data_IF_659551421523
#
_entry.id   IF_659551421523
#
_cell.length_a   1.000
_cell.length_b   1.000
_cell.length_c   1.000
_cell.angle_alpha   90.00
_cell.angle_beta   90.00
_cell.angle_gamma   90.00
#
_symmetry.space_group_name_H-M   'P 1'
#
loop_
_entity.id
_entity.type
_entity.pdbx_description
1 polymer ?
#
# COMPACT_ATOMS: atom_id res chain seq x y z
N UNK A 1 -7.66 15.56 9.66
CA UNK A 1 -6.81 15.06 10.06
C UNK A 1 -5.39 14.58 10.64
N UNK A 2 -5.27 14.47 12.01
CA UNK A 2 -4.42 14.96 12.80
C UNK A 2 -3.42 13.36 12.38
N UNK A 3 -1.92 14.14 11.99
CA UNK A 3 -0.87 12.98 11.51
C UNK A 3 -0.90 11.97 12.12
N UNK A 4 -0.90 11.50 13.45
CA UNK A 4 -0.78 10.39 14.48
C UNK A 4 -1.95 9.64 14.04
N UNK A 5 -3.06 9.74 13.70
CA UNK A 5 -4.15 8.37 13.27
C UNK A 5 -3.86 7.78 11.76
N UNK A 6 -2.57 8.37 11.13
CA UNK A 6 -2.17 7.59 9.72
C UNK A 6 -1.22 6.60 9.93
N UNK A 7 -1.42 5.61 9.25
CA UNK A 7 -0.35 4.58 9.08
C UNK A 7 0.54 4.64 8.51
N UNK A 8 1.67 4.51 8.78
CA UNK A 8 3.23 4.59 8.00
C UNK A 8 4.04 3.80 8.03
N UNK A 9 4.45 3.40 6.86
CA UNK A 9 5.40 2.87 6.50
C UNK A 9 6.09 2.89 5.89
N UNK A 10 7.78 2.89 5.86
CA UNK A 10 8.68 3.01 4.74
C UNK A 10 9.04 2.51 4.02
N UNK A 11 10.09 2.68 2.89
CA UNK A 11 11.06 1.93 2.28
C UNK A 11 11.71 1.40 2.47
N UNK A 12 12.44 1.61 3.86
CA UNK A 12 13.88 1.18 4.08
C UNK A 12 14.26 -0.54 4.49
N UNK A 13 13.28 -1.30 4.44
CA UNK A 13 13.02 -2.90 4.53
C UNK A 13 12.91 -3.31 3.34
N UNK A 14 12.76 -2.48 2.22
CA UNK A 14 12.48 -3.07 0.46
C UNK A 14 14.14 -3.58 0.62
N UNK A 15 14.03 -4.59 -0.17
CA UNK A 15 15.29 -5.39 -1.07
C UNK A 15 15.43 -5.69 -2.44
N UNK A 16 16.31 -6.26 -3.21
CA UNK A 16 16.15 -6.59 -4.44
C UNK A 16 15.26 -7.26 -4.77
N UNK A 17 15.10 -8.56 -3.87
CA UNK A 17 14.16 -9.46 -4.54
C UNK A 17 12.71 -9.44 -3.95
N UNK A 18 12.36 -8.08 -3.14
CA UNK A 18 11.14 -7.57 -3.14
C UNK A 18 10.76 -7.14 -4.82
N UNK A 19 11.75 -6.08 -5.46
CA UNK A 19 11.41 -5.87 -6.45
C UNK A 19 11.32 -6.77 -8.03
N UNK A 20 12.28 -7.68 -7.62
CA UNK A 20 12.42 -8.98 -8.64
C UNK A 20 11.13 -9.92 -8.12
N UNK A 21 10.51 -9.99 -7.57
CA UNK A 21 9.17 -11.12 -7.25
C UNK A 21 8.16 -10.13 -7.59
N UNK A 22 8.19 -8.87 -7.30
CA UNK A 22 6.57 -8.06 -8.03
C UNK A 22 6.70 -7.81 -9.35
N UNK A 23 8.11 -8.08 -10.22
CA UNK A 23 8.38 -7.97 -11.40
C UNK A 23 7.36 -9.29 -12.19
N UNK A 24 8.30 -10.38 -11.99
CA UNK A 24 7.61 -11.72 -11.87
C UNK A 24 5.64 -11.69 -11.71
N UNK A 25 5.50 -11.03 -10.63
CA UNK A 25 4.28 -11.08 -10.93
C UNK A 25 3.30 -9.77 -11.47
N UNK A 26 3.65 -8.83 -12.30
CA UNK A 26 3.93 -7.98 -13.22
C UNK A 26 3.16 -6.74 -12.36
N UNK A 27 3.87 -6.78 -11.31
CA UNK A 27 3.53 -5.18 -10.21
C UNK A 27 4.68 -4.82 -10.29
N UNK A 28 4.99 -3.39 -9.74
CA UNK A 28 5.33 -2.29 -9.49
C UNK A 28 5.38 -1.88 -7.70
N UNK A 29 6.51 -1.93 -7.13
CA UNK A 29 6.25 -1.15 -5.95
C UNK A 29 6.39 0.22 -5.82
N UNK A 30 5.61 1.05 -5.25
CA UNK A 30 5.66 2.35 -5.24
C UNK A 30 5.14 2.78 -3.68
N UNK A 31 5.70 4.15 -3.20
CA UNK A 31 5.01 4.36 -1.53
C UNK A 31 4.01 5.51 -2.20
N UNK A 32 2.81 4.61 -1.74
CA UNK A 32 1.44 4.95 -1.83
C UNK A 32 0.85 6.10 -0.97
N UNK A 33 0.41 6.77 -0.56
CA UNK A 33 -0.97 7.62 0.54
C UNK A 33 -1.84 7.27 -0.38
N UNK A 34 -2.27 6.41 0.45
CA UNK A 34 -3.56 6.18 0.23
C UNK A 34 -4.91 6.47 0.75
N UNK A 35 -6.21 7.06 0.47
CA UNK A 35 -7.41 8.22 1.33
C UNK A 35 -8.57 7.04 0.64
N UNK A 36 -8.97 6.30 1.37
CA UNK A 36 -10.44 5.41 0.66
C UNK A 36 -11.32 6.01 2.00
N UNK A 37 -12.47 6.45 1.02
CA UNK A 37 -14.08 6.86 1.46
C UNK A 37 -15.13 5.62 1.38
N UNK A 38 -15.63 5.43 1.90
CA UNK A 38 -17.07 4.59 2.43
C UNK A 38 -18.41 4.94 3.01
N UNK A 39 -19.01 5.99 2.73
CA UNK A 39 -19.93 6.66 3.79
C UNK A 39 -19.03 7.73 4.65
N UNK A 40 -19.11 7.00 5.75
CA UNK A 40 -18.38 8.25 6.81
C UNK A 40 -17.16 6.96 7.78
N UNK A 41 -17.02 6.08 7.01
CA UNK A 41 -15.62 4.99 7.00
C UNK A 41 -14.55 5.44 6.10
N UNK A 42 -13.52 6.29 6.90
CA UNK A 42 -12.34 6.62 5.79
C UNK A 42 -10.98 5.81 6.77
N UNK A 43 -10.26 5.35 5.71
CA UNK A 43 -9.05 4.68 5.44
C UNK A 43 -8.33 6.02 4.76
N UNK A 44 -6.92 5.63 6.03
CA UNK A 44 -5.56 6.79 5.53
C UNK A 44 -4.58 6.21 5.65
N UNK A 45 -3.20 5.74 5.38
CA UNK A 45 -2.22 5.04 5.07
C UNK A 45 -1.49 5.31 3.97
N UNK A 46 0.12 5.32 4.43
CA UNK A 46 1.18 5.34 3.52
C UNK A 46 2.03 4.15 3.88
N UNK A 47 2.33 3.70 2.56
CA UNK A 47 3.44 2.31 2.77
C UNK A 47 3.56 2.13 1.47
N UNK A 48 5.26 1.18 1.52
CA UNK A 48 4.97 0.50 0.01
C UNK A 48 4.07 -0.24 -0.50
N UNK A 49 3.32 -0.27 -1.76
CA UNK A 49 2.45 -0.90 -2.29
C UNK A 49 2.44 -1.77 -3.53
N UNK A 50 2.70 -2.77 -4.01
CA UNK A 50 2.45 -3.32 -5.30
C UNK A 50 1.57 -3.06 -6.01
N UNK A 51 1.86 -2.19 -7.62
CA UNK A 51 0.39 -1.66 -8.40
C UNK A 51 0.75 -3.19 -9.33
N UNK A 52 -0.26 -2.94 -9.97
CA UNK A 52 -0.18 -3.67 -11.62
C UNK A 52 0.50 -2.76 -12.05
N UNK A 53 1.53 -3.09 -13.28
CA UNK A 53 2.43 -2.67 -14.27
C UNK A 53 1.56 -1.84 -14.93
N UNK A 54 -0.17 -2.08 -15.48
CA UNK A 54 -0.92 -1.69 -16.23
C UNK A 54 -1.46 -0.67 -15.40
N UNK A 55 -1.35 0.01 -13.79
CA UNK A 55 -2.17 0.74 -13.37
C UNK A 55 -1.45 2.13 -13.73
N UNK A 56 -1.99 3.28 -14.12
CA UNK A 56 -1.11 4.39 -13.80
C UNK A 56 -0.20 5.28 -13.36
N UNK A 57 -0.39 4.98 -12.44
CA UNK A 57 0.40 4.95 -11.11
C UNK A 57 2.04 4.28 -11.42
N UNK A 58 1.88 3.55 -12.13
CA UNK A 58 3.12 2.44 -12.64
C UNK A 58 3.94 2.89 -13.30
N UNK A 59 3.41 3.73 -13.86
CA UNK A 59 4.32 4.60 -14.73
C UNK A 59 5.22 5.62 -14.41
N UNK A 60 4.51 7.02 -13.47
CA UNK A 60 5.60 7.55 -12.27
C UNK A 60 6.98 7.34 -11.97
N UNK A 61 7.97 8.05 -12.40
CA UNK A 61 8.90 7.76 -12.03
C UNK A 61 9.98 9.10 -11.93
N UNK A 62 11.39 8.98 -11.31
CA UNK A 62 12.06 9.89 -11.09
C UNK A 62 11.32 10.77 -9.62
N UNK A 63 11.28 12.56 -9.62
CA UNK A 63 10.85 13.19 -8.89
C UNK A 63 9.48 13.49 -9.11
N UNK A 64 9.09 13.22 -9.95
CA UNK A 64 7.37 13.08 -10.75
C UNK A 64 6.23 12.53 -9.30
N UNK A 65 5.71 13.40 -9.21
CA UNK A 65 4.54 13.21 -8.33
C UNK A 65 3.20 13.14 -9.11
N UNK A 66 2.42 11.87 -8.36
CA UNK A 66 1.02 11.70 -9.24
C UNK A 66 -0.14 11.16 -8.43
N UNK A 67 -1.11 12.14 -8.33
CA UNK A 67 -2.57 11.90 -7.66
C UNK A 67 -3.51 10.97 -8.51
N UNK A 68 -3.50 10.23 -8.09
CA UNK A 68 -4.75 9.35 -8.82
C UNK A 68 -6.13 10.00 -7.74
N UNK A 69 -7.43 9.90 -8.51
CA UNK A 69 -8.27 10.19 -7.76
C UNK A 69 -9.69 9.34 -8.53
N UNK A 70 -10.54 8.78 -7.83
CA UNK A 70 -11.88 8.35 -8.41
C UNK A 70 -13.03 9.09 -7.55
N UNK A 71 -13.97 9.65 -8.05
CA UNK A 71 -15.10 9.98 -7.79
C UNK A 71 -16.28 9.31 -8.52
N UNK A 72 -17.18 9.40 -8.08
CA UNK A 72 -18.37 8.77 -8.40
C UNK A 72 -18.78 9.37 -9.42
N UNK A 73 -18.80 10.37 -10.40
CA UNK A 73 -19.34 10.97 -11.60
C UNK A 73 -18.27 11.19 -12.70
N UNK A 74 -16.96 11.38 -12.34
CA UNK A 74 -15.85 11.97 -12.86
C UNK A 74 -14.83 10.78 -13.35
N UNK A 75 -14.96 9.49 -12.46
CA UNK A 75 -14.33 8.37 -12.60
C UNK A 75 -13.11 8.47 -12.29
N UNK A 76 -12.18 8.66 -12.88
CA UNK A 76 -10.42 8.48 -12.84
C UNK A 76 -10.04 9.39 -13.24
N UNK A 77 -9.77 10.17 -12.45
CA UNK A 77 -8.68 11.16 -12.92
C UNK A 77 -7.28 11.24 -11.96
N UNK A 78 -6.35 11.59 -13.30
CA UNK A 78 -4.81 11.35 -13.06
C UNK A 78 -4.43 12.97 -12.91
N UNK A 79 -3.62 13.47 -11.66
CA UNK A 79 -3.05 14.80 -12.15
C UNK A 79 -1.83 14.37 -11.55
N UNK A 80 -0.79 14.75 -12.63
CA UNK A 80 0.91 14.48 -12.70
C UNK A 80 1.38 15.60 -12.93
N UNK A 81 2.64 15.72 -12.20
CA UNK A 81 3.61 16.73 -12.40
C UNK A 81 4.30 16.83 -11.73
N UNK A 82 5.55 17.75 -11.41
CA UNK A 82 7.03 17.47 -10.58
C UNK A 82 6.28 18.13 -9.44
N UNK A 83 6.51 17.33 -8.22
CA UNK A 83 6.10 17.62 -6.88
C UNK A 83 6.93 18.58 -6.03
N UNK A 84 8.28 18.36 -6.39
CA UNK A 84 9.68 18.90 -5.64
C UNK A 84 10.40 19.43 -6.50
N UNK A 85 10.84 20.98 -5.71
CA UNK A 85 11.83 21.61 -6.68
C UNK A 85 11.37 23.15 -6.55
N UNK A 86 12.61 23.98 -6.19
CA UNK A 86 12.38 25.51 -6.07
C UNK A 86 11.33 26.31 -7.04
N UNK A 87 11.28 26.08 -8.79
CA UNK A 87 10.64 26.52 -9.43
C UNK A 87 8.78 26.09 -9.16
N UNK A 88 8.53 24.43 -9.47
CA UNK A 88 7.34 24.03 -9.03
C UNK A 88 6.71 24.19 -8.09
N UNK A 89 6.67 24.61 -6.97
CA UNK A 89 6.74 25.51 -5.46
C UNK A 89 6.38 26.71 -5.44
N UNK A 90 7.30 27.51 -5.96
CA UNK A 90 7.30 28.91 -6.26
C UNK A 90 6.01 29.09 -7.07
N UNK A 91 5.62 28.53 -8.24
CA UNK A 91 4.85 28.71 -8.79
C UNK A 91 3.28 28.59 -8.30
N UNK A 92 3.29 27.37 -7.26
CA UNK A 92 1.93 26.98 -6.46
C UNK A 92 1.65 28.34 -5.51
N UNK A 93 2.98 28.86 -4.75
CA UNK A 93 2.66 29.66 -3.81
C UNK A 93 2.43 31.12 -5.03
N UNK A 94 2.87 31.65 -6.19
CA UNK A 94 2.08 32.66 -7.05
C UNK A 94 1.04 32.95 -7.03
N UNK A 95 0.09 31.20 -7.17
CA UNK A 95 -0.99 31.16 -7.60
C UNK A 95 -2.13 31.62 -6.68
N UNK A 96 -1.66 30.95 -5.89
CA UNK A 96 -2.74 31.66 -4.23
C UNK A 96 -2.11 33.23 -3.72
N UNK A 97 -0.85 33.53 -4.09
CA UNK A 97 -1.08 35.23 -4.06
C UNK A 97 -1.74 36.12 -4.56
N UNK A 98 -1.70 35.49 -6.34
CA UNK A 98 -2.87 36.08 -6.99
C UNK A 98 -4.43 35.79 -6.91
N UNK A 99 -4.69 35.13 -6.57
CA UNK A 99 -5.97 34.58 -6.41
C UNK A 99 -6.66 35.25 -4.94
N UNK A 100 -5.71 34.92 -3.90
CA UNK A 100 -6.08 36.14 -2.89
C UNK A 100 -6.16 37.56 -2.93
N UNK A 101 -5.64 38.26 -4.16
CA UNK A 101 -5.42 39.37 -4.72
C UNK A 101 -6.98 39.93 -5.52
N UNK A 102 -7.06 39.12 -5.98
CA UNK A 102 -8.83 39.25 -7.04
C UNK A 102 -10.08 39.46 -6.07
N UNK A 103 -9.52 39.00 -4.97
CA UNK A 103 -10.89 39.03 -3.89
C UNK A 103 -10.93 40.95 -3.04
N UNK A 104 -11.51 41.87 -4.16
CA UNK A 104 -10.77 43.22 -2.96
C UNK A 104 -11.87 44.03 -2.06
N UNK A 105 -12.96 42.59 -1.28
CA UNK A 105 -13.52 43.04 -0.57
C UNK A 105 -14.05 42.14 1.12
N UNK A 106 -13.56 40.71 1.26
CA UNK A 106 -13.17 40.09 1.94
C UNK A 106 -12.13 38.63 1.58
N UNK A 107 -11.74 38.08 2.07
CA UNK A 107 -10.89 37.25 1.73
C UNK A 107 -12.07 36.15 2.56
N UNK A 108 -12.54 35.21 0.61
CA UNK A 108 -12.98 34.28 0.77
C UNK A 108 -11.94 32.80 1.47
N UNK A 109 -12.47 32.13 2.44
CA UNK A 109 -12.13 30.86 3.03
C UNK A 109 -12.23 29.73 1.66
N UNK A 110 -11.72 28.35 1.95
CA UNK A 110 -12.33 27.47 0.95
C UNK A 110 -13.85 27.29 2.05
N UNK A 111 -14.48 26.65 0.97
CA UNK A 111 -16.51 26.37 1.53
C UNK A 111 -15.76 24.92 2.19
N UNK A 112 -15.27 24.59 2.92
CA UNK A 112 -15.15 23.89 4.24
C UNK A 112 -14.24 24.25 5.30
N UNK A 113 -14.81 23.78 6.33
CA UNK A 113 -14.20 23.88 7.94
C UNK A 113 -12.67 22.99 8.02
N UNK A 114 -11.51 23.34 8.32
CA UNK A 114 -10.35 22.36 8.95
C UNK A 114 -10.39 22.59 9.91
N UNK A 115 -10.92 21.65 11.01
CA UNK A 115 -11.43 21.45 12.08
C UNK A 115 -9.68 20.77 12.93
N UNK A 116 -9.51 20.92 14.10
CA UNK A 116 -7.85 20.14 14.44
C UNK A 116 -8.68 18.58 14.72
N UNK A 117 -9.76 18.65 15.11
CA UNK A 117 -10.33 17.14 15.32
C UNK A 117 -10.76 16.40 15.10
N UNK A 118 -10.87 15.59 14.26
CA UNK A 118 -11.70 14.15 13.55
C UNK A 118 -12.96 14.49 14.11
N UNK A 119 -14.50 14.41 13.54
CA UNK A 119 -15.29 14.52 13.56
C UNK A 119 -16.09 12.92 14.18
N UNK A 120 -16.99 13.02 15.54
CA UNK A 120 -17.25 11.67 15.83
C UNK A 120 -17.92 10.56 14.84
N UNK A 121 -18.75 11.63 14.17
CA UNK A 121 -19.00 10.56 12.47
C UNK A 121 -18.19 9.56 12.42
N UNK A 122 -16.82 10.50 12.15
CA UNK A 122 -16.16 9.42 11.08
C UNK A 122 -15.82 8.34 12.01
N UNK A 123 -15.30 6.77 11.08
CA UNK A 123 -14.88 5.40 11.75
C UNK A 123 -13.19 6.08 11.31
N UNK A 124 -11.95 5.50 11.51
CA UNK A 124 -11.05 5.26 11.24
C UNK A 124 -11.17 3.99 10.78
N UNK A 125 -10.75 3.48 9.50
CA UNK A 125 -10.82 1.85 9.57
C UNK A 125 -9.14 1.89 9.39
N UNK A 126 -8.88 0.67 10.30
CA UNK A 126 -7.39 0.08 11.13
C UNK A 126 -7.59 -1.28 10.50
N UNK A 127 -8.36 -2.05 10.30
CA UNK A 127 -7.90 -3.25 9.55
C UNK A 127 -8.64 -3.09 7.98
N UNK A 128 -7.03 -2.89 7.69
CA UNK A 128 -7.37 -2.50 5.88
C UNK A 128 -7.44 -4.23 5.14
N UNK A 129 -8.29 -4.09 4.29
CA UNK A 129 -8.85 -4.57 3.26
C UNK A 129 -7.95 -4.65 1.78
N UNK A 130 -7.15 -5.78 1.76
CA UNK A 130 -5.94 -5.45 0.76
C UNK A 130 -5.61 -6.93 0.37
N UNK A 131 -4.95 -6.96 -0.78
CA UNK A 131 -4.24 -7.95 -1.24
C UNK A 131 -2.35 -7.92 -0.47
N UNK A 132 -2.04 -8.82 0.07
CA UNK A 132 -0.51 -9.52 0.32
C UNK A 132 0.30 -10.30 -0.16
N UNK A 133 1.44 -9.86 -0.77
CA UNK A 133 2.64 -10.19 -1.23
C UNK A 133 3.90 -10.78 0.02
N UNK A 134 3.82 -11.68 0.64
CA UNK A 134 4.12 -12.67 1.27
C UNK A 134 5.28 -13.56 0.94
N UNK A 135 7.24 -13.48 1.25
CA UNK A 135 7.57 -14.20 1.05
C UNK A 135 8.21 -14.51 2.81
N UNK A 136 8.50 -16.18 2.05
CA UNK A 136 8.67 -16.58 3.39
C UNK A 136 10.10 -17.89 3.10
N UNK A 137 11.28 -17.57 3.54
CA UNK A 137 12.25 -18.81 3.21
C UNK A 137 12.02 -19.86 4.47
N UNK A 138 11.60 -21.45 3.77
CA UNK A 138 11.36 -22.10 4.08
C UNK A 138 11.66 -23.55 3.96
N UNK A 139 12.24 -24.67 4.79
CA UNK A 139 12.68 -26.01 4.70
C UNK A 139 12.40 -26.26 3.69
N UNK A 140 13.24 -26.71 2.46
CA UNK A 140 12.26 -28.11 1.51
C UNK A 140 12.37 -29.10 1.77
N UNK A 141 10.83 -29.63 1.85
CA UNK A 141 10.30 -30.94 2.69
C UNK A 141 9.31 -31.02 2.95
N UNK A 142 8.82 -32.05 1.89
CA UNK A 142 7.26 -32.46 2.15
C UNK A 142 6.42 -31.91 3.11
N UNK A 143 4.68 -31.03 2.78
CA UNK A 143 3.96 -31.04 3.70
C UNK A 143 3.96 -29.30 4.50
N UNK A 144 5.32 -29.00 4.13
CA UNK A 144 5.73 -27.24 4.35
C UNK A 144 4.87 -26.38 3.60
N UNK A 145 4.38 -26.79 2.49
CA UNK A 145 3.64 -25.97 1.48
C UNK A 145 2.07 -26.11 1.98
N UNK A 146 1.62 -27.11 2.80
CA UNK A 146 0.84 -27.63 3.29
C UNK A 146 -0.06 -26.89 4.52
N UNK A 147 1.02 -26.72 5.64
CA UNK A 147 1.06 -26.18 7.26
C UNK A 147 1.21 -24.42 6.72
N UNK A 148 1.85 -24.02 6.00
CA UNK A 148 1.18 -22.62 5.80
C UNK A 148 0.36 -22.68 5.28
N UNK A 149 -0.45 -22.77 4.32
CA UNK A 149 -1.85 -22.93 3.36
C UNK A 149 -2.89 -23.00 4.46
N UNK A 150 -2.75 -24.11 5.52
CA UNK A 150 -3.55 -24.46 6.28
C UNK A 150 -3.50 -23.15 7.31
N UNK A 151 -2.40 -22.69 7.71
CA UNK A 151 -2.15 -21.46 8.58
C UNK A 151 -3.26 -20.30 8.40
N UNK A 152 -2.85 -20.31 6.36
CA UNK A 152 -3.44 -18.88 6.24
C UNK A 152 -5.04 -19.07 6.33
N UNK A 153 -5.56 -20.33 6.25
CA UNK A 153 -7.09 -20.54 5.64
C UNK A 153 -7.85 -20.86 7.17
N UNK A 154 -6.89 -21.15 8.19
CA UNK A 154 -7.44 -20.73 9.68
C UNK A 154 -7.76 -19.57 9.96
N UNK A 155 -7.14 -18.16 9.72
CA UNK A 155 -7.55 -17.14 9.52
C UNK A 155 -8.01 -16.32 8.54
N UNK A 156 -9.15 -17.53 7.44
CA UNK A 156 -9.98 -16.90 6.64
C UNK A 156 -8.93 -15.91 5.48
N UNK A 157 -7.80 -15.76 5.30
CA UNK A 157 -6.79 -15.81 3.93
C UNK A 157 -6.98 -17.10 2.90
N UNK A 158 -7.16 -16.26 1.84
CA UNK A 158 -7.00 -17.12 0.52
C UNK A 158 -6.27 -16.50 0.06
N UNK A 159 -5.53 -17.78 -0.42
CA UNK A 159 -4.01 -17.83 -1.88
C UNK A 159 -5.26 -17.38 -2.92
N UNK A 160 -4.21 -16.62 -3.71
CA UNK A 160 -4.24 -16.01 -5.33
C UNK A 160 -3.50 -16.57 -5.88
N UNK A 161 -1.98 -16.60 -5.27
CA UNK A 161 -0.91 -17.02 -6.21
C UNK A 161 0.15 -17.59 -5.16
N UNK A 162 0.87 -18.57 -6.00
CA UNK A 162 2.15 -19.13 -4.94
C UNK A 162 2.86 -19.42 -6.19
N UNK A 163 4.29 -18.52 -5.90
CA UNK A 163 5.49 -19.00 -6.66
C UNK A 163 6.60 -19.20 -5.48
N UNK A 164 6.96 -20.64 -5.64
CA UNK A 164 8.17 -21.60 -5.23
C UNK A 164 9.49 -21.44 -5.88
N UNK A 165 10.45 -20.72 -5.81
CA UNK A 165 11.62 -20.31 -6.35
C UNK A 165 12.94 -21.35 -6.16
N UNK A 166 13.56 -22.37 -6.61
CA UNK A 166 14.39 -23.15 -6.27
C UNK A 166 15.71 -22.05 -6.17
N UNK A 167 15.99 -22.62 -4.81
CA UNK A 167 17.30 -21.76 -4.31
C UNK A 167 18.29 -23.08 -5.17
N UNK A 168 19.43 -23.27 -5.26
CA UNK A 168 20.58 -24.29 -5.71
C UNK A 168 20.97 -25.24 -4.61
N UNK A 169 20.64 -25.29 -3.47
CA UNK A 169 21.44 -25.36 -2.70
C UNK A 169 20.62 -26.59 -2.03
N UNK A 170 19.21 -27.09 -2.12
CA UNK A 170 19.01 -28.16 -1.92
C UNK A 170 17.97 -28.49 -0.30
N UNK A 171 18.43 -26.91 0.18
CA UNK A 171 17.86 -27.38 1.73
C UNK A 171 17.18 -25.80 1.73
N UNK A 172 16.91 -24.74 1.78
CA UNK A 172 16.15 -24.07 1.64
C UNK A 172 15.10 -23.93 0.51
N UNK A 173 13.95 -22.96 0.69
CA UNK A 173 13.16 -22.41 -0.74
C UNK A 173 12.88 -21.32 -0.45
N UNK A 174 12.49 -20.81 -1.22
CA UNK A 174 11.56 -19.28 -0.71
C UNK A 174 10.20 -19.46 -1.37
N UNK A 175 9.74 -19.33 -1.22
CA UNK A 175 8.07 -19.19 -1.25
C UNK A 175 7.24 -17.59 -1.21
N UNK A 176 6.79 -17.44 -2.42
CA UNK A 176 5.90 -16.22 -1.98
C UNK A 176 4.93 -16.75 -2.08
N UNK A 177 3.34 -16.13 -1.27
CA UNK A 177 2.48 -16.06 -1.57
C UNK A 177 2.06 -14.83 -2.06
N UNK A 178 0.54 -14.64 -3.09
CA UNK A 178 -0.20 -13.74 -3.23
C UNK A 178 -1.56 -13.78 -2.64
N UNK A 179 -1.59 -13.26 -2.06
CA UNK A 179 -3.40 -13.37 -1.42
C UNK A 179 -4.62 -13.25 -2.10
N UNK A 180 -6.07 -13.21 -2.03
CA UNK A 180 -7.09 -12.43 -2.82
C UNK A 180 -7.01 -10.99 -1.44
N UNK A 181 -8.27 -10.27 -1.77
CA UNK A 181 -8.19 -9.00 -0.80
C UNK A 181 -8.24 -9.78 0.67
N UNK A 182 -7.85 -9.60 2.12
CA UNK A 182 -7.89 -10.32 2.90
C UNK A 182 -7.85 -8.91 3.84
N UNK A 183 -8.20 -9.34 5.60
CA UNK A 183 -7.62 -8.89 6.68
C UNK A 183 -6.59 -8.27 7.12
N UNK A 184 -6.24 -7.42 7.39
CA UNK A 184 -4.53 -7.04 7.75
C UNK A 184 -4.38 -8.26 9.19
N UNK A 185 -5.35 -7.95 10.08
CA UNK A 185 -5.74 -8.76 11.02
C UNK A 185 -5.54 -9.74 11.23
N UNK A 186 -6.48 -10.58 10.09
CA UNK A 186 -6.41 -12.09 9.63
C UNK A 186 -4.91 -12.38 8.99
N UNK A 187 -4.22 -11.60 8.23
CA UNK A 187 -2.77 -12.23 7.78
C UNK A 187 -2.18 -11.64 8.87
N UNK A 188 -2.08 -10.73 9.97
CA UNK A 188 -1.01 -10.58 10.94
C UNK A 188 -0.91 -12.14 11.75
N UNK A 189 -2.43 -12.31 12.12
CA UNK A 189 -2.12 -13.28 12.95
C UNK A 189 -2.07 -14.78 12.10
N UNK A 190 -1.71 -14.68 11.33
CA UNK A 190 -1.44 -16.01 10.04
C UNK A 190 -0.19 -16.31 10.37
N UNK A 191 0.47 -14.99 9.99
CA UNK A 191 2.10 -14.30 10.19
C UNK A 191 2.52 -15.28 11.51
N UNK A 192 2.01 -14.77 12.52
CA UNK A 192 2.26 -14.94 13.35
C UNK A 192 2.44 -16.68 13.67
N UNK A 193 1.06 -17.23 13.14
CA UNK A 193 1.35 -18.50 13.34
C UNK A 193 2.28 -19.43 12.34
N UNK A 194 2.56 -18.49 11.13
CA UNK A 194 3.33 -19.19 10.63
C UNK A 194 5.12 -19.36 10.88
N UNK A 195 5.47 -18.01 11.03
CA UNK A 195 6.56 -17.65 12.13
C UNK A 195 6.96 -18.94 13.14
N UNK A 196 5.73 -19.71 13.53
CA UNK A 196 5.92 -20.11 14.29
C UNK A 196 6.38 -22.09 14.46
N UNK A 197 5.78 -22.23 13.22
CA UNK A 197 5.97 -23.26 12.13
C UNK A 197 7.92 -23.89 11.86
N UNK A 198 8.00 -25.08 12.71
CA UNK A 198 9.58 -25.49 12.76
C UNK A 198 10.12 -25.68 10.61
N UNK A 199 9.01 -25.33 10.18
CA UNK A 199 9.84 -25.60 8.36
C UNK A 199 9.69 -24.01 8.41
N UNK A 200 9.65 -23.12 9.00
CA UNK A 200 9.99 -21.88 8.30
C UNK A 200 11.01 -21.20 8.86
N UNK A 201 12.32 -21.46 7.92
CA UNK A 201 13.60 -20.02 8.87
C UNK A 201 13.18 -18.39 8.58
N UNK A 202 12.53 -18.18 7.90
CA UNK A 202 12.61 -16.61 8.56
C UNK A 202 11.06 -16.19 7.47
N UNK A 203 10.67 -15.32 7.91
CA UNK A 203 9.65 -13.83 7.26
C UNK A 203 10.43 -13.35 6.50
N UNK A 204 10.57 -13.05 5.37
CA UNK A 204 11.30 -12.22 4.41
C UNK A 204 11.28 -10.80 4.05
N UNK A 205 9.70 -10.59 3.61
CA UNK A 205 8.95 -9.72 3.17
C UNK A 205 7.80 -9.50 3.03
N UNK A 206 7.15 -8.81 3.72
CA UNK A 206 5.33 -8.87 3.36
C UNK A 206 5.03 -6.66 2.72
N UNK A 207 4.46 -7.35 1.45
CA UNK A 207 4.35 -5.82 1.13
C UNK A 207 2.70 -6.20 0.37
N UNK A 208 2.01 -4.92 0.99
CA UNK A 208 0.83 -4.99 0.46
C UNK A 208 0.56 -4.49 -1.65
N UNK A 209 -0.48 -5.29 -1.43
CA UNK A 209 -0.54 -4.93 -3.09
C UNK A 209 -2.40 -4.16 -3.26
N UNK A 210 -2.71 -3.16 -4.10
CA UNK A 210 -3.45 -2.65 -4.67
C UNK A 210 -3.90 -2.75 -6.23
N UNK A 211 -5.22 -2.90 -6.86
CA UNK A 211 -5.61 -3.13 -7.96
C UNK A 211 -6.07 -2.20 -8.73
#
# INVERSE_FOLDING_TARGET
MPIEVIYREGITKLTPADFETAQLLNYRIKLLAIGKKDGNRIEVRVHPTMIPNTHPLASVRGVFNAIFLTGHAVDDVMLYGRGAGCMPTASAVVSDIVYACHHDKAHQYMTFVNEESISKEIELVKDFQCIYCIRLNVADKPGTMAAIAGAFAEQGVSLKSVIQLGETDGVSSRITFLTHAASEYGVREALKRIESLPCVNALESVIRAEE
#
